data_IF_966401516200
#
_entry.id   IF_966401516200
#
_cell.length_a   1.000
_cell.length_b   1.000
_cell.length_c   1.000
_cell.angle_alpha   90.00
_cell.angle_beta   90.00
_cell.angle_gamma   90.00
#
_symmetry.space_group_name_H-M   'P 1'
#
loop_
_entity.id
_entity.type
_entity.pdbx_description
1 polymer ?
#
# COMPACT_ATOMS: atom_id res chain seq x y z
N UNK A 1 -2.09 -25.35 -0.93
CA UNK A 1 -1.40 -24.12 0.05
C UNK A 1 0.11 -25.50 0.29
N UNK A 2 0.68 -25.37 -0.63
CA UNK A 2 1.85 -26.18 -0.77
C UNK A 2 3.16 -25.52 0.47
N UNK A 3 3.67 -26.58 0.56
CA UNK A 3 5.10 -26.45 1.78
C UNK A 3 5.92 -26.01 0.89
N UNK A 4 7.31 -25.60 1.82
CA UNK A 4 8.65 -25.36 0.50
C UNK A 4 8.76 -26.08 0.18
N UNK A 5 8.73 -27.49 0.31
CA UNK A 5 9.17 -27.90 -1.39
C UNK A 5 8.47 -28.34 -2.10
N UNK A 6 7.01 -27.56 -2.58
CA UNK A 6 6.51 -27.55 -3.43
C UNK A 6 5.32 -28.70 -3.25
N UNK A 7 5.61 -29.74 -2.22
CA UNK A 7 4.60 -31.00 -2.21
C UNK A 7 3.29 -29.93 -1.58
N UNK A 8 1.60 -30.67 -1.73
CA UNK A 8 0.33 -30.68 -1.15
C UNK A 8 0.55 -31.24 0.16
N UNK A 9 -0.04 -30.13 1.16
CA UNK A 9 0.00 -30.40 2.52
C UNK A 9 -1.07 -31.50 2.65
N UNK A 10 -0.71 -32.79 3.00
CA UNK A 10 -1.41 -34.46 3.26
C UNK A 10 -3.13 -33.49 4.10
N UNK A 11 -3.62 -33.72 3.42
CA UNK A 11 -5.51 -33.14 3.71
C UNK A 11 -6.23 -32.31 3.13
N UNK A 12 -5.28 -31.79 2.64
CA UNK A 12 -6.12 -30.47 1.82
C UNK A 12 -6.00 -30.93 0.36
N UNK A 13 -7.61 -31.07 -0.06
CA UNK A 13 -7.95 -31.55 -1.33
C UNK A 13 -7.64 -30.14 -2.31
N UNK A 14 -6.88 -30.35 -3.24
CA UNK A 14 -6.40 -28.94 -4.25
C UNK A 14 -7.86 -28.81 -5.42
N UNK A 15 -8.52 -28.13 -4.92
CA UNK A 15 -9.79 -27.84 -5.67
C UNK A 15 -9.89 -27.97 -7.13
N UNK A 16 -10.62 -28.95 -7.68
CA UNK A 16 -10.28 -28.97 -8.95
C UNK A 16 -10.61 -27.75 -9.99
N UNK A 17 -9.88 -27.33 -10.87
CA UNK A 17 -10.05 -25.86 -11.58
C UNK A 17 -11.05 -26.07 -12.30
N UNK A 18 -12.79 -25.45 -11.83
CA UNK A 18 -13.63 -25.19 -12.51
C UNK A 18 -13.77 -24.86 -14.00
N UNK A 19 -14.60 -25.64 -14.65
CA UNK A 19 -14.48 -25.76 -16.25
C UNK A 19 -14.96 -24.17 -17.10
N UNK A 20 -15.79 -23.62 -16.04
CA UNK A 20 -16.60 -22.09 -16.21
C UNK A 20 -16.46 -21.06 -15.12
N UNK A 21 -16.20 -19.80 -15.18
CA UNK A 21 -16.25 -19.00 -14.11
C UNK A 21 -16.60 -17.54 -15.22
N UNK A 22 -17.06 -17.03 -14.11
CA UNK A 22 -18.05 -15.22 -14.68
C UNK A 22 -16.39 -14.39 -14.88
N UNK A 23 -15.76 -14.15 -13.83
CA UNK A 23 -14.50 -13.79 -13.67
C UNK A 23 -13.51 -14.41 -13.62
N UNK A 24 -12.33 -14.31 -14.64
CA UNK A 24 -10.94 -14.95 -14.57
C UNK A 24 -9.61 -14.04 -14.15
N UNK A 25 -9.03 -13.75 -12.51
CA UNK A 25 -8.53 -12.97 -12.22
C UNK A 25 -6.74 -13.58 -12.80
N UNK A 26 -5.89 -13.10 -13.52
CA UNK A 26 -4.64 -13.97 -14.17
C UNK A 26 -3.55 -13.06 -13.50
N UNK A 27 -3.19 -13.98 -12.11
CA UNK A 27 -2.18 -13.45 -11.41
C UNK A 27 -2.13 -13.32 -10.23
N UNK A 28 -1.99 -13.86 -8.99
CA UNK A 28 -1.83 -13.56 -7.67
C UNK A 28 -1.25 -12.18 -6.81
N UNK A 29 -0.63 -11.87 -7.57
CA UNK A 29 -0.06 -10.36 -6.96
C UNK A 29 -1.16 -9.64 -6.54
N UNK A 30 -0.30 -8.32 -5.47
CA UNK A 30 -1.60 -6.96 -4.79
C UNK A 30 -2.59 -6.99 -5.69
N UNK A 31 -2.57 -6.74 -7.26
CA UNK A 31 -3.50 -6.35 -8.13
C UNK A 31 -4.15 -7.29 -8.11
N UNK A 32 -4.32 -8.55 -8.25
CA UNK A 32 -5.31 -9.29 -8.94
C UNK A 32 -5.71 -9.89 -7.43
N UNK A 33 -5.36 -10.07 -6.32
CA UNK A 33 -5.31 -10.32 -5.04
C UNK A 33 -6.49 -9.35 -4.14
N UNK A 34 -6.18 -7.87 -4.43
CA UNK A 34 -7.02 -6.47 -4.37
C UNK A 34 -8.45 -7.16 -5.35
N UNK A 35 -8.16 -7.09 -6.45
CA UNK A 35 -9.57 -7.35 -7.35
C UNK A 35 -10.23 -8.60 -6.94
N UNK A 36 -9.62 -9.85 -6.45
CA UNK A 36 -10.41 -10.72 -5.99
C UNK A 36 -11.30 -10.70 -4.69
N UNK A 37 -10.83 -9.44 -3.73
CA UNK A 37 -11.36 -9.48 -2.54
C UNK A 37 -12.51 -8.40 -2.75
N UNK A 38 -12.08 -7.07 -3.25
CA UNK A 38 -13.43 -6.40 -4.32
C UNK A 38 -14.76 -7.26 -4.45
N UNK A 39 -14.03 -7.76 -5.95
CA UNK A 39 -15.42 -9.02 -6.75
C UNK A 39 -15.96 -9.86 -5.27
N UNK A 40 -15.08 -10.31 -3.98
CA UNK A 40 -15.91 -10.74 -3.64
C UNK A 40 -17.18 -10.11 -2.12
N UNK A 41 -16.29 -8.93 -2.25
CA UNK A 41 -17.01 -7.79 -1.09
C UNK A 41 -18.23 -7.32 -2.05
N UNK A 42 -18.22 -7.17 -3.21
CA UNK A 42 -19.62 -7.07 -3.80
C UNK A 42 -20.16 -8.19 -4.19
N UNK A 43 -20.27 -8.82 -3.58
CA UNK A 43 -21.09 -10.37 -3.22
C UNK A 43 -20.76 -11.10 -4.92
N UNK A 44 -19.46 -11.22 -5.82
CA UNK A 44 -19.51 -11.90 -6.41
C UNK A 44 -18.42 -13.50 -5.93
N UNK A 45 -19.53 -14.10 -6.06
CA UNK A 45 -18.86 -15.32 -5.87
C UNK A 45 -18.22 -16.57 -7.14
N UNK A 46 -18.54 -16.32 -7.94
CA UNK A 46 -18.20 -16.96 -9.42
C UNK A 46 -17.01 -16.42 -9.94
N UNK A 47 -15.68 -16.40 -9.00
CA UNK A 47 -14.54 -15.82 -9.33
C UNK A 47 -13.47 -16.88 -9.29
N UNK A 48 -12.68 -16.85 -10.11
CA UNK A 48 -11.47 -17.78 -9.99
C UNK A 48 -10.51 -17.10 -10.40
N UNK A 49 -9.46 -17.29 -9.50
CA UNK A 49 -7.82 -16.27 -9.49
C UNK A 49 -6.95 -17.31 -9.66
N UNK A 50 -6.22 -17.52 -11.23
CA UNK A 50 -4.47 -18.22 -11.15
C UNK A 50 -3.58 -17.30 -11.09
N UNK A 51 -2.60 -18.00 -10.32
CA UNK A 51 -1.59 -17.78 -9.96
C UNK A 51 -0.47 -18.78 -10.32
N UNK A 52 0.74 -18.36 -11.09
CA UNK A 52 1.53 -19.89 -11.90
C UNK A 52 2.60 -20.44 -10.88
N UNK A 53 2.53 -19.80 -9.79
CA UNK A 53 3.85 -20.00 -8.58
C UNK A 53 3.35 -19.87 -7.08
N UNK A 54 3.51 -19.21 -5.59
CA UNK A 54 2.66 -18.26 -5.17
C UNK A 54 2.15 -17.10 -5.19
N UNK A 55 1.12 -16.94 -4.46
CA UNK A 55 0.57 -15.55 -4.02
C UNK A 55 1.74 -14.21 -3.58
N UNK A 56 1.77 -13.40 -4.22
CA UNK A 56 2.98 -12.09 -4.13
C UNK A 56 4.23 -12.51 -4.30
N UNK A 57 4.39 -14.13 -5.41
CA UNK A 57 6.18 -14.56 -5.77
C UNK A 57 6.08 -13.39 -7.04
N UNK A 58 5.47 -12.76 -7.74
CA UNK A 58 5.97 -11.76 -8.39
C UNK A 58 6.55 -10.51 -8.38
N UNK A 59 6.12 -9.22 -8.77
CA UNK A 59 6.68 -8.03 -7.98
C UNK A 59 6.30 -7.54 -6.92
N UNK A 60 4.85 -8.50 -6.53
CA UNK A 60 4.75 -7.56 -5.32
C UNK A 60 5.46 -7.43 -3.81
N UNK A 61 6.26 -8.99 -3.78
CA UNK A 61 7.34 -8.79 -2.88
C UNK A 61 8.51 -7.56 -2.88
N UNK A 62 8.71 -7.59 -4.13
CA UNK A 62 9.45 -6.02 -4.44
C UNK A 62 9.79 -5.00 -3.79
N UNK A 63 8.56 -5.03 -3.16
CA UNK A 63 8.04 -3.53 -3.20
C UNK A 63 8.51 -3.21 -1.62
N UNK A 64 8.47 -1.75 -1.91
CA UNK A 64 9.44 -1.12 -0.41
C UNK A 64 8.18 -1.20 0.60
N UNK A 65 7.20 -1.52 0.42
CA UNK A 65 5.95 -1.63 1.75
C UNK A 65 5.23 -0.35 1.78
N UNK A 66 5.90 1.16 1.23
CA UNK A 66 5.63 1.94 1.77
C UNK A 66 3.97 2.64 1.45
N UNK A 67 3.05 3.14 2.11
CA UNK A 67 2.02 3.21 2.18
C UNK A 67 2.09 5.32 2.31
N UNK A 68 1.39 5.94 1.37
CA UNK A 68 1.97 7.02 1.67
C UNK A 68 0.77 7.68 0.83
N UNK A 69 0.37 8.37 1.31
CA UNK A 69 -1.03 9.39 0.58
C UNK A 69 -0.58 10.39 0.31
N UNK A 70 0.33 11.12 0.59
CA UNK A 70 1.39 12.42 0.03
C UNK A 70 1.46 12.21 -1.21
N UNK A 71 2.02 13.19 -2.16
CA UNK A 71 2.54 12.99 -3.34
C UNK A 71 1.57 13.01 -4.61
N UNK A 72 0.76 13.25 -4.92
CA UNK A 72 -0.45 13.30 -6.44
C UNK A 72 -1.25 14.49 -6.68
N UNK A 73 -0.89 14.91 -7.39
CA UNK A 73 -2.05 16.15 -8.13
C UNK A 73 -3.01 15.50 -8.87
N UNK A 74 -3.64 14.49 -8.63
CA UNK A 74 -4.42 13.67 -9.00
C UNK A 74 -5.71 13.31 -7.61
N UNK A 75 -7.08 14.09 -7.90
CA UNK A 75 -7.84 13.45 -6.88
C UNK A 75 -7.66 12.47 -6.95
N UNK A 76 -8.19 11.29 -7.94
CA UNK A 76 -8.47 10.50 -7.77
C UNK A 76 -7.24 9.54 -7.80
N UNK A 77 -6.26 9.91 -7.71
CA UNK A 77 -4.85 9.16 -7.81
C UNK A 77 -4.80 9.35 -5.70
N UNK A 78 -5.12 10.70 -4.80
CA UNK A 78 -5.61 10.50 -4.09
C UNK A 78 -6.33 10.07 -3.32
N UNK A 79 -7.35 9.81 -3.60
CA UNK A 79 -8.86 9.07 -2.97
C UNK A 79 -8.31 7.50 -3.14
N UNK A 80 -8.18 7.22 -3.90
CA UNK A 80 -7.11 5.28 -4.21
C UNK A 80 -6.33 5.38 -3.19
N UNK A 81 -5.44 6.22 -2.98
CA UNK A 81 -4.51 5.98 -1.82
C UNK A 81 -5.05 6.34 0.04
N UNK A 82 -5.51 7.08 -0.09
CA UNK A 82 -6.60 7.08 1.11
C UNK A 82 -7.36 5.92 1.50
N UNK A 83 -8.49 5.53 0.32
CA UNK A 83 -9.09 4.30 0.72
C UNK A 83 -8.13 2.92 1.02
N UNK A 84 -7.24 3.24 0.00
CA UNK A 84 -6.15 1.84 0.25
C UNK A 84 -5.46 1.85 2.31
N UNK A 85 -4.82 3.13 2.31
CA UNK A 85 -5.07 3.02 3.72
C UNK A 85 -5.95 2.69 5.05
N UNK A 86 -7.13 3.01 4.53
CA UNK A 86 -8.25 2.78 5.65
C UNK A 86 -8.63 1.14 5.11
N UNK A 87 -8.71 1.10 4.26
CA UNK A 87 -8.41 -0.46 3.63
C UNK A 87 -7.26 -1.44 4.57
N UNK A 88 -6.51 -1.09 4.59
CA UNK A 88 -5.27 -1.76 5.12
C UNK A 88 -5.27 -2.00 6.87
N UNK A 89 -5.65 -0.28 7.77
CA UNK A 89 -5.90 -0.03 8.32
C UNK A 89 -6.60 -1.23 9.29
N UNK A 90 -8.23 -1.72 8.57
CA UNK A 90 -8.86 -2.90 8.89
C UNK A 90 -8.82 -4.04 8.63
N UNK A 91 -8.11 -4.50 7.46
CA UNK A 91 -8.19 -5.19 6.91
C UNK A 91 -7.91 -6.95 7.62
N UNK A 92 -6.60 -6.46 8.42
CA UNK A 92 -6.61 -7.44 9.96
C UNK A 92 -7.68 -7.80 10.38
N UNK A 93 -8.37 -7.32 10.85
CA UNK A 93 -9.47 -7.54 11.91
C UNK A 93 -11.01 -7.86 10.97
N UNK A 94 -10.86 -7.62 9.80
CA UNK A 94 -11.96 -8.14 8.55
C UNK A 94 -11.76 -9.81 8.07
N UNK A 95 -10.07 -10.08 8.02
CA UNK A 95 -9.63 -11.34 7.63
C UNK A 95 -8.71 -11.95 8.63
N UNK A 96 -8.47 -11.46 9.67
CA UNK A 96 -7.88 -12.48 10.83
C UNK A 96 -6.10 -12.73 10.33
N UNK A 97 -5.67 -11.94 9.19
CA UNK A 97 -4.95 -11.65 8.25
C UNK A 97 -3.98 -10.88 8.81
N UNK A 98 -2.61 -10.55 9.23
CA UNK A 98 -1.85 -9.33 9.39
C UNK A 98 -1.17 -9.25 8.48
N UNK A 99 -1.35 -7.33 7.82
CA UNK A 99 -1.12 -6.76 7.24
C UNK A 99 0.68 -6.52 6.73
N UNK A 100 0.73 -6.57 8.34
CA UNK A 100 2.42 -5.57 8.79
C UNK A 100 2.25 -4.13 9.16
N UNK A 101 0.65 -4.00 8.83
CA UNK A 101 0.83 -2.07 8.74
C UNK A 101 1.60 -1.48 9.98
N UNK A 102 2.49 -0.36 10.02
CA UNK A 102 2.66 0.39 10.91
C UNK A 102 2.99 1.49 10.81
N UNK A 103 1.69 2.85 11.17
CA UNK A 103 1.36 3.53 11.18
C UNK A 103 3.21 4.17 12.10
N UNK A 104 3.82 4.55 11.02
CA UNK A 104 5.50 5.34 11.73
C UNK A 104 5.29 6.67 11.19
N UNK A 105 4.96 7.82 10.46
CA UNK A 105 4.91 8.40 9.58
C UNK A 105 5.24 8.56 8.23
N UNK A 106 5.57 9.41 7.49
CA UNK A 106 6.08 9.71 6.04
C UNK A 106 6.41 11.19 5.88
N UNK A 107 7.82 11.29 5.32
CA UNK A 107 8.42 12.25 5.47
C UNK A 107 8.66 13.00 4.22
N UNK A 108 8.26 13.46 3.58
CA UNK A 108 9.24 13.99 1.69
C UNK A 108 9.91 15.25 2.26
N UNK A 109 11.03 15.27 1.98
CA UNK A 109 11.93 16.27 2.13
C UNK A 109 12.16 16.90 0.77
N UNK A 110 12.55 18.20 0.40
CA UNK A 110 12.64 19.30 0.00
C UNK A 110 14.28 19.70 0.44
N UNK A 111 15.65 19.79 -0.80
CA UNK A 111 16.49 20.06 -0.84
C UNK A 111 17.10 20.92 -1.55
N UNK A 112 16.16 21.08 -2.04
CA UNK A 112 16.09 22.85 -2.84
C UNK A 112 15.05 23.48 -3.08
N UNK A 113 15.02 24.69 -3.55
CA UNK A 113 13.56 25.75 -3.71
C UNK A 113 12.72 25.13 -4.88
N UNK A 114 13.01 24.99 -5.85
CA UNK A 114 12.03 24.41 -7.09
C UNK A 114 11.24 23.16 -5.99
N UNK A 115 12.09 22.09 -5.58
CA UNK A 115 11.50 20.98 -4.86
C UNK A 115 10.41 21.42 -3.51
N UNK A 116 10.40 22.50 -3.51
CA UNK A 116 9.95 23.14 -2.08
C UNK A 116 8.92 23.46 -2.66
N UNK A 117 8.90 24.17 -3.71
CA UNK A 117 7.76 25.22 -3.96
C UNK A 117 6.63 24.21 -4.78
N UNK A 118 7.42 22.99 -5.41
CA UNK A 118 6.61 21.44 -6.52
C UNK A 118 5.88 21.06 -5.07
N UNK A 119 6.52 20.78 -3.65
CA UNK A 119 5.41 20.14 -2.90
C UNK A 119 4.60 21.13 -1.74
N UNK A 120 5.04 22.35 -1.92
CA UNK A 120 4.11 23.18 -1.03
C UNK A 120 2.38 23.39 -2.04
N UNK A 121 2.76 23.33 -3.49
CA UNK A 121 1.45 23.27 -4.34
C UNK A 121 0.54 21.39 -4.18
N UNK A 122 1.78 20.92 -3.90
CA UNK A 122 1.08 18.83 -3.87
C UNK A 122 0.50 19.36 -2.53
N UNK A 123 0.77 19.55 -1.39
CA UNK A 123 1.12 19.60 0.08
C UNK A 123 -0.69 20.53 -0.13
N UNK A 124 -0.66 21.49 -0.64
CA UNK A 124 -2.18 22.30 -0.75
C UNK A 124 -2.85 21.75 -1.43
N UNK A 125 -3.03 21.07 -2.27
CA UNK A 125 -3.61 20.00 -2.85
C UNK A 125 -4.16 18.68 -2.87
N UNK A 126 -3.39 18.37 -1.84
CA UNK A 126 -3.63 16.82 -0.86
C UNK A 126 -4.38 17.48 0.21
N UNK A 127 -4.18 18.50 1.29
CA UNK A 127 -5.13 18.84 2.00
C UNK A 127 -6.28 19.56 1.25
N UNK A 128 -6.54 19.93 0.10
CA UNK A 128 -8.10 20.11 -0.53
C UNK A 128 -8.85 18.74 -0.59
N UNK A 129 -8.19 17.61 -0.72
CA UNK A 129 -8.52 16.41 -1.07
C UNK A 129 -8.55 15.68 0.31
N UNK A 130 -8.76 16.16 1.68
CA UNK A 130 -8.31 15.41 3.06
C UNK A 130 -7.32 15.18 3.53
N UNK A 131 -6.14 15.09 2.99
CA UNK A 131 -5.20 14.50 3.57
C UNK A 131 -4.34 15.57 4.18
N UNK A 132 -4.24 14.81 5.60
CA UNK A 132 -3.47 16.00 6.59
C UNK A 132 -1.82 15.76 6.87
N UNK A 133 -1.81 16.91 5.92
CA UNK A 133 0.16 16.67 5.23
C UNK A 133 0.11 18.26 5.95
N UNK A 134 1.46 18.20 6.38
CA UNK A 134 2.11 19.37 7.66
C UNK A 134 3.63 19.59 6.95
N UNK A 135 3.79 21.22 6.39
CA UNK A 135 5.15 21.67 6.49
C UNK A 135 5.89 21.80 7.68
N UNK A 136 7.03 20.80 7.83
CA UNK A 136 7.99 20.90 8.85
C UNK A 136 9.39 21.23 8.35
N UNK A 137 9.84 21.80 9.44
CA UNK A 137 11.54 22.58 9.46
C UNK A 137 12.31 21.11 9.63
N UNK A 138 13.58 21.42 9.24
CA UNK A 138 14.53 20.47 9.24
C UNK A 138 15.13 20.42 10.74
N UNK A 139 14.44 21.12 11.80
CA UNK A 139 14.74 20.56 13.49
C UNK A 139 13.51 19.33 13.54
N UNK A 140 12.56 19.84 13.30
CA UNK A 140 11.51 18.46 13.40
C UNK A 140 11.07 17.15 12.68
N UNK A 141 11.87 17.45 11.35
CA UNK A 141 12.55 16.19 10.60
C UNK A 141 13.53 15.48 11.89
N UNK A 142 14.65 16.20 11.96
CA UNK A 142 15.60 15.75 12.82
C UNK A 142 14.65 15.40 14.30
N UNK A 143 14.06 15.32 14.78
CA UNK A 143 13.33 14.97 16.01
C UNK A 143 13.07 13.53 15.89
N UNK A 144 11.80 13.80 14.39
CA UNK A 144 10.89 12.68 14.10
C UNK A 144 11.87 11.34 13.20
N UNK A 145 12.96 11.81 12.75
CA UNK A 145 13.99 10.64 11.76
C UNK A 145 15.38 11.47 12.71
N UNK A 146 16.06 10.44 14.02
CA UNK A 146 17.05 11.43 14.48
C UNK A 146 18.23 10.58 13.84
N UNK A 147 18.16 9.73 12.67
CA UNK A 147 19.35 9.26 11.96
C UNK A 147 19.79 9.85 10.57
N UNK A 148 18.77 10.93 10.33
CA UNK A 148 18.67 11.51 9.37
C UNK A 148 19.62 12.71 9.07
N UNK A 149 20.20 13.31 7.81
CA UNK A 149 21.04 14.62 7.71
C UNK A 149 20.20 15.63 7.37
N UNK A 150 19.86 16.37 7.99
CA UNK A 150 19.18 17.93 7.64
C UNK A 150 19.79 18.92 7.31
N UNK A 151 21.18 18.96 7.60
CA UNK A 151 21.82 20.18 6.75
C UNK A 151 21.76 20.92 5.83
N UNK A 152 21.37 20.30 4.80
CA UNK A 152 20.72 20.56 3.13
C UNK A 152 19.62 20.07 3.04
N UNK A 153 18.54 20.58 4.10
CA UNK A 153 17.57 20.10 3.48
C UNK A 153 16.81 21.88 3.94
N UNK A 154 15.37 22.14 3.46
CA UNK A 154 14.69 23.31 3.16
C UNK A 154 13.19 23.20 4.09
N UNK A 155 13.13 21.83 3.78
CA UNK A 155 11.30 21.60 4.66
C UNK A 155 11.41 20.29 4.52
N UNK A 156 10.78 19.34 5.32
CA UNK A 156 9.61 18.67 5.25
C UNK A 156 8.38 18.44 5.28
N UNK A 157 7.50 17.54 4.57
CA UNK A 157 6.60 17.20 4.32
C UNK A 157 5.84 16.45 5.03
N UNK A 158 5.64 16.39 6.05
CA UNK A 158 5.36 14.96 7.03
C UNK A 158 3.28 14.85 6.86
N UNK A 159 3.14 13.54 7.33
CA UNK A 159 1.74 12.79 7.11
C UNK A 159 1.82 12.25 8.01
N UNK A 160 1.63 12.08 9.31
CA UNK A 160 1.29 11.03 10.81
C UNK A 160 0.68 9.74 10.27
N UNK A 161 -0.09 9.84 9.57
CA UNK A 161 -1.12 8.22 9.57
C UNK A 161 -0.41 7.57 8.26
N UNK A 162 0.92 8.22 7.76
CA UNK A 162 1.29 7.22 6.64
C UNK A 162 2.10 5.69 7.71
N UNK A 163 2.71 5.33 6.87
CA UNK A 163 3.82 4.39 7.16
C UNK A 163 4.16 3.34 6.23
N UNK A 164 3.73 1.94 6.93
CA UNK A 164 4.28 0.93 5.68
C UNK A 164 4.13 -0.33 6.19
N UNK A 165 3.96 -1.26 5.23
CA UNK A 165 3.56 -2.44 5.13
C UNK A 165 4.22 -3.82 5.18
N UNK A 166 3.68 -4.88 4.73
CA UNK A 166 4.41 -6.00 4.47
C UNK A 166 4.30 -6.36 3.31
N UNK A 167 5.03 -6.74 2.23
CA UNK A 167 4.43 -6.95 0.82
C UNK A 167 4.66 -8.12 0.45
N UNK A 168 4.60 -9.29 1.50
CA UNK A 168 4.95 -10.43 1.59
C UNK A 168 3.53 -11.03 2.03
#
# INVERSE_FOLDING_TARGET
MTDRSGEARPGVAVPSIPERARVVIIGGGVIGSSVAYHLAKLGWSDVVLLERDRLTSGTTWHAAGLMCTFGSLSETSTEMRMYTWDLFSRLEEETGQATGLKAIGFIEAAADADRLEEYRRVAAFNRWCGVDVHEISPSEIKELFPVAKVDDLLAGFYVEQNGVVNPV
#
